data_IF_778633166764
#
_entry.id   IF_778633166764
#
_cell.length_a   1.000
_cell.length_b   1.000
_cell.length_c   1.000
_cell.angle_alpha   90.00
_cell.angle_beta   90.00
_cell.angle_gamma   90.00
#
_symmetry.space_group_name_H-M   'P 1'
#
loop_
_entity.id
_entity.type
_entity.pdbx_description
1 polymer ?
#
# COMPACT_ATOMS: atom_id res chain seq x y z
N UNK A 1 28.23 8.37 -2.50
CA UNK A 1 28.66 6.89 -2.46
C UNK A 1 27.64 6.63 -2.28
N UNK A 2 26.76 5.99 -1.30
CA UNK A 2 25.64 5.62 -1.09
C UNK A 2 24.21 6.08 -2.26
N UNK A 3 24.33 7.40 -2.00
CA UNK A 3 23.50 8.55 -2.95
C UNK A 3 23.43 8.38 -4.50
N UNK A 4 24.59 7.81 -4.91
CA UNK A 4 24.65 7.65 -6.32
C UNK A 4 24.03 6.80 -6.85
N UNK A 5 23.34 5.87 -6.39
CA UNK A 5 22.85 4.63 -6.52
C UNK A 5 21.17 4.24 -7.66
N UNK A 6 20.56 6.34 -7.50
CA UNK A 6 19.83 5.80 -8.16
C UNK A 6 19.49 7.20 -8.90
N UNK A 7 20.73 8.24 -8.97
CA UNK A 7 20.26 8.62 -10.31
C UNK A 7 21.10 8.31 -11.39
N UNK A 8 20.16 7.37 -11.80
CA UNK A 8 19.80 6.86 -13.29
C UNK A 8 19.01 6.73 -14.12
N UNK A 9 18.94 7.37 -15.43
CA UNK A 9 17.67 7.81 -16.46
C UNK A 9 16.88 6.74 -16.33
N UNK A 10 15.71 7.96 -15.86
CA UNK A 10 14.11 6.87 -15.83
C UNK A 10 13.88 6.06 -17.25
N UNK A 11 13.90 4.98 -16.85
CA UNK A 11 13.48 3.83 -18.07
C UNK A 11 12.19 3.22 -17.24
N UNK A 12 11.45 3.55 -17.24
CA UNK A 12 9.75 2.58 -16.73
C UNK A 12 10.38 1.39 -16.89
N UNK A 13 10.81 0.43 -16.36
CA UNK A 13 10.28 -1.24 -15.84
C UNK A 13 8.87 -1.09 -16.06
N UNK A 14 8.57 -2.31 -16.56
CA UNK A 14 7.77 -2.53 -17.15
C UNK A 14 6.82 -3.52 -16.05
N UNK A 15 6.33 -3.55 -14.93
CA UNK A 15 6.01 -4.34 -14.14
C UNK A 15 5.72 -5.41 -14.90
N UNK A 16 6.07 -6.85 -14.83
CA UNK A 16 5.94 -8.13 -14.95
C UNK A 16 4.07 -8.51 -14.58
N UNK A 17 3.29 -9.06 -15.06
CA UNK A 17 1.99 -9.10 -15.19
C UNK A 17 1.88 -9.81 -13.94
N UNK A 18 2.23 -10.95 -13.36
CA UNK A 18 2.40 -11.85 -12.57
C UNK A 18 3.56 -11.86 -11.82
N UNK A 19 3.61 -12.60 -10.86
CA UNK A 19 5.09 -12.92 -9.68
C UNK A 19 4.71 -14.37 -10.08
N UNK A 20 5.96 -15.01 -10.33
CA UNK A 20 6.62 -16.50 -10.12
C UNK A 20 6.59 -16.87 -9.07
N UNK A 21 6.05 -18.32 -8.58
CA UNK A 21 6.21 -19.12 -7.48
C UNK A 21 5.41 -18.75 -6.39
N UNK A 22 5.48 -19.42 -5.16
CA UNK A 22 4.55 -19.23 -3.97
C UNK A 22 3.93 -18.11 -3.89
N UNK A 23 2.57 -17.92 -3.84
CA UNK A 23 1.65 -16.75 -3.76
C UNK A 23 1.92 -16.50 -2.19
N UNK A 24 2.02 -15.57 -1.44
CA UNK A 24 1.27 -14.90 -0.09
C UNK A 24 0.33 -14.21 -0.12
N UNK A 25 -0.70 -14.59 0.21
CA UNK A 25 -1.85 -14.15 0.35
C UNK A 25 -1.93 -13.66 1.46
N UNK A 26 -1.93 -11.79 1.05
CA UNK A 26 -2.44 -10.73 1.59
C UNK A 26 -3.35 -10.11 1.10
N UNK A 27 -4.05 -9.31 1.42
CA UNK A 27 -5.30 -8.19 0.71
C UNK A 27 -4.83 -7.18 1.52
N UNK A 28 -4.76 -5.91 0.56
CA UNK A 28 -4.66 -4.63 0.89
C UNK A 28 -6.22 -3.98 0.46
N UNK A 29 -5.95 -2.87 1.65
CA UNK A 29 -7.62 -2.26 2.17
C UNK A 29 -7.19 -0.42 2.36
N UNK A 30 -7.80 0.21 1.10
CA UNK A 30 -8.27 1.20 2.21
C UNK A 30 -9.32 2.03 2.17
N UNK A 31 -9.56 2.55 3.05
CA UNK A 31 -10.88 3.26 3.78
C UNK A 31 -11.13 4.46 3.59
N UNK A 32 -11.78 5.29 3.45
CA UNK A 32 -12.21 6.25 2.86
C UNK A 32 -13.02 6.83 4.37
N UNK A 33 -12.79 7.79 4.62
CA UNK A 33 -12.99 7.98 5.98
C UNK A 33 -14.57 9.15 5.89
N UNK A 34 -15.93 9.32 6.82
CA UNK A 34 -16.46 9.65 6.54
C UNK A 34 -17.16 10.29 7.90
N UNK A 35 -17.73 11.67 7.98
CA UNK A 35 -18.83 11.67 9.77
C UNK A 35 -20.30 11.31 9.86
N UNK A 36 -20.69 11.02 8.27
CA UNK A 36 -21.84 10.66 7.92
C UNK A 36 -21.98 9.42 6.83
N UNK A 37 -22.68 8.70 6.85
CA UNK A 37 -22.95 8.28 5.75
C UNK A 37 -22.94 8.97 4.57
N UNK A 38 -21.84 8.10 3.54
CA UNK A 38 -21.46 9.38 2.31
C UNK A 38 -22.72 8.83 1.13
N UNK A 39 -23.33 9.74 0.86
CA UNK A 39 -24.80 9.50 -0.43
C UNK A 39 -23.52 8.96 -1.77
N UNK A 40 -23.75 7.66 -2.21
CA UNK A 40 -22.72 6.75 -2.63
C UNK A 40 -23.45 6.78 -4.47
N UNK A 41 -22.82 7.69 -5.12
CA UNK A 41 -23.81 7.74 -6.16
C UNK A 41 -22.92 6.77 -7.60
N UNK A 42 -22.99 5.89 -7.54
CA UNK A 42 -22.72 4.77 -8.04
C UNK A 42 -22.66 5.62 -9.85
N UNK A 43 -23.41 5.94 -9.82
CA UNK A 43 -23.42 6.55 -11.35
C UNK A 43 -22.28 7.39 -12.05
N UNK A 44 -22.22 8.92 -11.11
CA UNK A 44 -21.10 9.42 -10.69
C UNK A 44 -20.02 8.84 -10.81
N UNK A 45 -19.73 7.77 -10.08
CA UNK A 45 -18.57 6.78 -9.79
C UNK A 45 -18.02 5.93 -10.62
N UNK A 46 -18.95 5.46 -11.88
CA UNK A 46 -18.63 4.64 -12.70
C UNK A 46 -18.25 5.61 -13.77
N UNK A 47 -18.97 6.58 -14.05
CA UNK A 47 -18.51 7.94 -15.30
C UNK A 47 -16.75 8.28 -14.88
N UNK A 48 -16.87 8.66 -14.02
CA UNK A 48 -15.13 8.90 -13.31
C UNK A 48 -14.09 7.87 -13.21
N UNK A 49 -14.68 6.80 -12.91
CA UNK A 49 -13.97 5.43 -13.03
C UNK A 49 -13.27 5.29 -14.70
N UNK A 50 -14.45 5.05 -15.52
CA UNK A 50 -14.17 5.29 -17.20
C UNK A 50 -13.48 6.11 -17.57
N UNK A 51 -13.15 7.60 -17.03
CA UNK A 51 -12.74 8.69 -17.57
C UNK A 51 -10.98 8.29 -17.01
N UNK A 52 -10.53 7.74 -16.18
CA UNK A 52 -9.42 7.48 -15.13
C UNK A 52 -8.70 6.38 -15.75
N UNK A 53 -9.82 5.03 -15.48
CA UNK A 53 -9.60 3.60 -16.13
C UNK A 53 -10.26 3.10 -17.04
N UNK A 54 -9.82 3.37 -18.00
CA UNK A 54 -11.03 3.01 -19.31
C UNK A 54 -11.12 1.88 -19.24
N UNK A 55 -10.29 0.44 -19.07
CA UNK A 55 -10.32 -0.80 -19.04
C UNK A 55 -10.76 -1.19 -17.77
N UNK A 56 -11.87 -0.10 -16.71
CA UNK A 56 -12.20 -0.84 -15.71
C UNK A 56 -13.67 -0.24 -15.62
N UNK A 57 -14.42 -1.33 -15.50
CA UNK A 57 -15.89 -1.48 -14.93
C UNK A 57 -16.67 -1.48 -13.79
N UNK A 58 -17.30 -1.38 -13.47
CA UNK A 58 -18.46 -2.20 -12.08
C UNK A 58 -19.29 -3.28 -12.56
N UNK A 59 -18.89 -4.62 -12.22
CA UNK A 59 -19.64 -5.77 -12.86
C UNK A 59 -20.78 -5.71 -12.58
N UNK A 60 -21.71 -6.47 -13.41
CA UNK A 60 -22.80 -7.22 -13.31
C UNK A 60 -23.33 -8.10 -12.65
N UNK A 61 -24.43 -7.34 -11.49
CA UNK A 61 -25.01 -8.65 -10.07
C UNK A 61 -24.24 -7.97 -9.08
N UNK A 62 -25.23 -7.56 -8.46
CA UNK A 62 -24.62 -6.91 -6.74
C UNK A 62 -24.86 -8.96 -6.00
N UNK A 63 -23.59 -9.30 -4.98
CA UNK A 63 -24.23 -9.94 -3.98
C UNK A 63 -23.98 -9.37 -3.14
N UNK A 64 -24.52 -9.56 -2.19
CA UNK A 64 -23.99 -8.59 -0.71
C UNK A 64 -23.82 -7.30 -0.43
N UNK A 65 -24.05 -6.69 -1.06
CA UNK A 65 -24.29 -5.08 -0.78
C UNK A 65 -22.54 -4.67 -1.03
N UNK A 66 -21.94 -5.21 -2.16
CA UNK A 66 -20.51 -4.72 -2.38
C UNK A 66 -20.55 -4.39 -3.99
N UNK A 67 -20.03 -3.32 -4.29
CA UNK A 67 -19.63 -3.32 -6.11
C UNK A 67 -17.96 -4.40 -5.94
N UNK A 68 -18.36 -4.61 -7.20
CA UNK A 68 -17.42 -5.36 -7.62
C UNK A 68 -16.89 -4.52 -9.03
N UNK A 69 -15.11 -3.91 -9.13
CA UNK A 69 -14.75 -3.68 -10.48
C UNK A 69 -14.23 -4.64 -10.96
N UNK A 70 -14.36 -4.86 -12.11
CA UNK A 70 -13.24 -5.52 -13.01
C UNK A 70 -12.35 -4.60 -13.73
N UNK A 71 -11.01 -4.95 -13.89
CA UNK A 71 -10.21 -4.50 -14.31
C UNK A 71 -9.66 -5.63 -15.87
N UNK A 72 -9.81 -5.36 -16.57
CA UNK A 72 -9.85 -6.26 -17.83
C UNK A 72 -8.99 -6.17 -18.59
N UNK A 73 -7.81 -4.98 -18.54
CA UNK A 73 -6.29 -4.81 -18.91
C UNK A 73 -5.23 -5.95 -18.13
N UNK A 74 -5.90 -6.15 -17.13
CA UNK A 74 -4.74 -7.53 -15.99
C UNK A 74 -5.32 -8.45 -15.62
N UNK A 75 -5.19 -9.48 -16.90
CA UNK A 75 -6.05 -10.89 -16.78
C UNK A 75 -5.24 -11.68 -15.92
N UNK A 76 -5.92 -12.13 -15.14
CA UNK A 76 -5.49 -13.27 -14.01
C UNK A 76 -5.67 -14.97 -14.36
N UNK A 77 -4.74 -15.81 -14.74
CA UNK A 77 -5.09 -16.76 -14.89
C UNK A 77 -5.25 -17.80 -14.03
N UNK A 78 -6.44 -18.67 -13.68
CA UNK A 78 -7.11 -19.56 -13.11
C UNK A 78 -7.10 -20.53 -13.68
N UNK A 79 -6.98 -21.66 -12.74
CA UNK A 79 -6.98 -23.10 -13.09
C UNK A 79 -7.80 -23.76 -14.00
N UNK A 80 -9.10 -22.93 -14.61
CA UNK A 80 -9.65 -23.17 -15.44
C UNK A 80 -10.22 -22.07 -16.29
N UNK A 81 -10.08 -21.07 -16.45
CA UNK A 81 -10.21 -19.68 -17.01
C UNK A 81 -9.72 -18.90 -16.73
N UNK A 82 -9.19 -18.07 -17.41
CA UNK A 82 -8.76 -16.43 -17.84
C UNK A 82 -9.72 -15.72 -17.32
N UNK A 83 -9.41 -15.16 -15.93
CA UNK A 83 -10.54 -13.88 -15.82
C UNK A 83 -9.93 -12.55 -15.17
N UNK A 84 -10.65 -11.42 -15.22
CA UNK A 84 -10.08 -10.13 -15.30
C UNK A 84 -9.70 -9.84 -13.58
N UNK A 85 -8.99 -9.00 -13.09
CA UNK A 85 -8.55 -8.40 -11.70
C UNK A 85 -9.64 -7.65 -11.34
N UNK A 86 -9.86 -8.06 -9.95
CA UNK A 86 -11.30 -7.35 -9.35
C UNK A 86 -10.63 -6.54 -7.76
N UNK A 87 -11.08 -5.39 -8.19
CA UNK A 87 -11.51 -5.14 -6.91
C UNK A 87 -12.87 -4.60 -6.12
N UNK A 88 -13.36 -4.90 -4.65
CA UNK A 88 -14.30 -4.61 -4.48
C UNK A 88 -14.52 -3.50 -3.39
N UNK A 89 -15.82 -2.48 -3.59
CA UNK A 89 -15.74 -1.47 -2.55
C UNK A 89 -17.23 -1.91 -1.96
N UNK A 90 -17.22 -1.55 -0.53
CA UNK A 90 -18.11 -1.39 0.54
C UNK A 90 -18.51 -0.56 1.24
N UNK A 91 -19.48 -0.56 1.45
CA UNK A 91 -19.38 1.41 2.63
C UNK A 91 -20.14 0.16 3.76
N UNK A 92 -19.69 1.00 5.06
CA UNK A 92 -19.85 0.40 6.15
C UNK A 92 -19.69 1.65 7.51
N UNK A 93 -20.25 1.26 8.63
CA UNK A 93 -20.61 2.09 9.75
C UNK A 93 -18.75 1.47 10.28
N UNK A 94 -17.85 2.75 10.69
CA UNK A 94 -16.97 2.54 11.53
C UNK A 94 -17.21 1.44 13.00
N UNK A 95 -16.92 0.52 13.23
CA UNK A 95 -17.23 -0.62 14.32
C UNK A 95 -16.16 -0.14 15.30
N UNK A 96 -15.22 0.27 14.96
CA UNK A 96 -13.43 0.28 15.80
C UNK A 96 -12.67 1.38 15.65
N UNK A 97 -12.58 2.47 16.16
CA UNK A 97 -11.89 3.36 16.29
C UNK A 97 -10.65 3.01 16.31
N UNK A 98 -9.87 2.25 17.41
CA UNK A 98 -8.61 1.91 17.20
C UNK A 98 -7.60 2.22 16.11
N UNK A 99 -8.12 1.43 15.44
CA UNK A 99 -7.08 1.08 14.01
C UNK A 99 -7.01 2.99 13.47
N UNK A 100 -8.01 3.55 13.48
CA UNK A 100 -7.61 5.21 13.07
C UNK A 100 -7.20 5.86 13.64
N UNK A 101 -7.36 6.06 15.21
CA UNK A 101 -6.30 6.72 16.38
C UNK A 101 -5.21 6.09 16.53
N UNK A 102 -4.72 4.64 16.19
CA UNK A 102 -3.15 4.48 15.97
C UNK A 102 -2.76 5.04 14.58
N UNK A 103 -2.94 4.68 13.35
CA UNK A 103 -2.78 5.61 12.25
C UNK A 103 -2.64 6.92 12.23
N UNK A 104 -3.86 7.73 12.77
CA UNK A 104 -3.69 9.18 13.41
C UNK A 104 -1.94 9.39 14.15
N UNK A 105 -2.45 8.69 15.39
CA UNK A 105 -1.26 8.86 16.18
C UNK A 105 0.36 8.91 15.15
N UNK A 106 0.47 8.27 14.26
CA UNK A 106 1.73 7.69 13.46
C UNK A 106 1.82 8.62 11.92
N UNK A 107 0.85 9.18 11.87
CA UNK A 107 0.47 10.14 10.72
C UNK A 107 1.02 11.85 10.46
N UNK A 108 1.63 11.98 9.35
CA UNK A 108 1.71 13.66 9.23
C UNK A 108 0.54 14.48 9.06
N UNK A 109 0.49 15.44 9.92
CA UNK A 109 -0.86 16.04 10.05
C UNK A 109 -0.85 17.63 8.81
N UNK A 110 -2.01 17.40 8.74
CA UNK A 110 -2.35 18.59 7.82
C UNK A 110 -3.54 19.26 8.00
N UNK A 111 -4.06 20.25 7.19
CA UNK A 111 -4.97 20.97 8.16
C UNK A 111 -6.62 20.38 7.94
N UNK A 112 -7.26 20.52 8.68
CA UNK A 112 -8.29 19.68 9.57
C UNK A 112 -8.07 18.33 9.21
N UNK A 113 -6.71 17.68 9.50
CA UNK A 113 -6.42 16.46 10.22
C UNK A 113 -7.31 15.97 11.27
N UNK A 114 -7.71 16.80 12.38
CA UNK A 114 -8.46 16.29 13.77
C UNK A 114 -9.81 15.95 13.26
N UNK A 115 -10.85 16.40 12.23
CA UNK A 115 -12.17 15.99 11.85
C UNK A 115 -11.92 14.62 11.61
N UNK A 116 -10.89 13.85 11.63
CA UNK A 116 -10.94 12.39 11.19
C UNK A 116 -11.81 11.69 12.58
N UNK A 117 -11.09 12.19 13.48
CA UNK A 117 -11.86 11.88 14.74
C UNK A 117 -13.05 11.76 14.80
N UNK A 118 -14.37 12.44 14.65
CA UNK A 118 -15.42 12.25 14.33
C UNK A 118 -16.07 11.16 12.98
N UNK A 119 -15.19 10.17 12.30
CA UNK A 119 -15.61 9.48 11.50
C UNK A 119 -16.17 8.24 11.91
N UNK A 120 -17.53 8.06 11.57
CA UNK A 120 -18.16 6.92 11.58
C UNK A 120 -18.78 6.05 10.48
N UNK A 121 -18.29 6.87 9.11
CA UNK A 121 -18.45 5.52 8.07
C UNK A 121 -17.43 5.55 7.50
N UNK A 122 -17.20 4.59 6.39
CA UNK A 122 -16.15 4.14 5.82
C UNK A 122 -16.96 3.77 4.13
N UNK A 123 -16.36 3.89 2.92
CA UNK A 123 -16.05 3.16 1.95
C UNK A 123 -14.78 2.37 1.88
N UNK A 124 -14.77 1.20 2.18
CA UNK A 124 -13.46 0.03 1.76
C UNK A 124 -13.59 -0.20 0.79
N UNK A 125 -11.98 0.04 -0.17
CA UNK A 125 -11.86 -0.37 -1.22
C UNK A 125 -10.76 -1.61 -0.99
N UNK A 126 -10.86 -2.88 -1.86
CA UNK A 126 -10.25 -3.73 -0.89
C UNK A 126 -10.07 -4.44 -2.28
N UNK A 127 -8.78 -5.39 -2.49
CA UNK A 127 -8.28 -6.63 -3.14
C UNK A 127 -9.37 -7.76 -3.29
N UNK A 128 -9.41 -8.04 -4.29
CA UNK A 128 -10.41 -9.24 -4.88
C UNK A 128 -9.68 -10.05 -5.88
N UNK A 129 -9.14 -11.76 -4.93
CA UNK A 129 -8.56 -12.96 -6.20
C UNK A 129 -7.58 -12.01 -6.72
N UNK A 130 -6.55 -11.14 -6.51
CA UNK A 130 -5.36 -10.57 -6.94
C UNK A 130 -3.94 -10.90 -6.74
N UNK A 131 -4.34 -11.69 -6.09
CA UNK A 131 -2.85 -12.31 -4.87
C UNK A 131 -1.71 -12.70 -6.32
N UNK A 132 -2.27 -13.51 -7.38
CA UNK A 132 -0.71 -13.57 -8.18
C UNK A 132 -0.38 -12.39 -9.64
N UNK A 133 -1.24 -11.34 -9.25
CA UNK A 133 -0.81 -9.68 -10.01
C UNK A 133 0.32 -9.32 -8.79
N UNK A 134 1.36 -8.59 -9.52
CA UNK A 134 2.15 -8.07 -9.38
C UNK A 134 1.94 -6.88 -8.64
N UNK A 135 2.77 -6.56 -6.86
CA UNK A 135 2.86 -5.90 -6.15
C UNK A 135 2.73 -4.20 -6.36
N UNK A 136 3.18 -3.94 -7.46
CA UNK A 136 3.04 -2.76 -8.19
C UNK A 136 1.70 -2.58 -8.91
N UNK A 137 1.22 -3.31 -9.53
CA UNK A 137 0.15 -3.28 -10.18
C UNK A 137 -1.31 -3.41 -8.98
N UNK A 138 -1.16 -4.51 -8.46
CA UNK A 138 -1.99 -4.28 -7.08
C UNK A 138 -2.08 -2.71 -6.25
N UNK A 139 -1.19 -2.44 -6.30
CA UNK A 139 -1.02 -1.14 -5.56
C UNK A 139 -1.73 -0.03 -6.22
N UNK A 140 -1.27 0.05 -7.12
CA UNK A 140 -1.65 1.54 -8.36
C UNK A 140 -3.18 1.08 -8.51
N UNK A 141 -3.74 -0.28 -9.35
CA UNK A 141 -5.00 -0.66 -9.13
C UNK A 141 -5.92 0.06 -7.92
N UNK A 142 -5.69 -0.18 -6.92
CA UNK A 142 -6.60 0.07 -5.22
C UNK A 142 -6.69 1.33 -5.27
N UNK A 143 -5.35 2.18 -5.58
CA UNK A 143 -5.25 3.37 -5.45
C UNK A 143 -5.98 4.65 -6.39
N UNK A 144 -5.84 4.02 -7.34
CA UNK A 144 -6.53 4.41 -8.82
C UNK A 144 -8.07 4.36 -7.97
N UNK A 145 -9.20 3.58 -7.97
CA UNK A 145 -9.88 3.05 -7.76
C UNK A 145 -10.64 3.98 -6.08
N UNK A 146 -9.89 4.17 -5.16
CA UNK A 146 -9.40 5.15 -3.65
C UNK A 146 -9.34 6.66 -4.40
N UNK A 147 -8.68 6.99 -5.25
CA UNK A 147 -8.65 8.26 -5.74
C UNK A 147 -10.10 8.44 -6.64
N UNK A 148 -10.43 7.93 -7.68
CA UNK A 148 -11.57 8.07 -8.22
C UNK A 148 -12.45 8.32 -6.95
N UNK A 149 -13.17 7.45 -5.83
CA UNK A 149 -13.59 7.67 -4.42
C UNK A 149 -13.91 9.29 -4.00
N UNK A 150 -12.72 9.35 -3.95
CA UNK A 150 -12.01 10.60 -3.54
C UNK A 150 -12.35 12.34 -4.16
N UNK A 151 -11.76 11.84 -5.51
CA UNK A 151 -12.63 13.01 -6.56
C UNK A 151 -14.03 13.32 -6.41
N UNK A 152 -15.29 12.33 -6.22
CA UNK A 152 -16.24 12.23 -6.29
C UNK A 152 -17.27 12.69 -4.98
N UNK A 153 -16.44 12.19 -3.88
CA UNK A 153 -16.92 12.01 -2.40
C UNK A 153 -16.21 12.72 -1.71
N UNK A 154 -15.12 13.10 -1.37
CA UNK A 154 -14.12 13.92 -0.72
C UNK A 154 -14.18 13.54 1.17
N UNK A 155 -14.04 12.54 1.19
CA UNK A 155 -13.81 12.03 2.58
C UNK A 155 -12.62 12.83 3.30
N UNK A 156 -12.91 12.51 4.94
CA UNK A 156 -11.83 12.95 5.83
C UNK A 156 -10.48 12.82 5.44
N UNK A 157 -10.28 11.55 5.26
CA UNK A 157 -9.02 11.30 5.46
C UNK A 157 -9.09 9.72 4.38
N UNK A 158 -7.83 9.21 3.98
CA UNK A 158 -7.76 8.09 3.20
C UNK A 158 -6.85 7.52 3.92
N UNK A 159 -7.42 6.45 4.79
CA UNK A 159 -6.29 5.06 5.73
C UNK A 159 -6.30 3.81 4.65
N UNK A 160 -4.92 4.34 4.86
CA UNK A 160 -3.66 2.84 4.71
C UNK A 160 -3.79 1.92 5.40
N UNK A 161 -5.25 0.96 5.53
CA UNK A 161 -5.27 -0.28 6.66
C UNK A 161 -3.97 -0.75 7.16
N UNK A 162 -3.38 -1.51 6.34
CA UNK A 162 -2.15 -2.26 6.07
C UNK A 162 -1.08 -1.28 6.46
N UNK A 163 -1.08 -0.41 6.56
CA UNK A 163 0.66 0.33 6.71
C UNK A 163 0.12 1.58 8.14
N UNK A 164 -0.81 1.38 8.33
CA UNK A 164 -1.92 2.56 9.74
C UNK A 164 -1.92 3.70 9.45
N UNK A 165 -1.45 4.40 8.15
CA UNK A 165 -1.64 5.17 7.54
C UNK A 165 -2.77 6.43 7.46
N UNK A 166 -2.93 7.56 7.74
CA UNK A 166 -4.04 8.30 7.14
C UNK A 166 -2.99 9.31 6.00
N UNK A 167 -3.97 9.82 5.43
CA UNK A 167 -3.38 10.65 4.34
C UNK A 167 -4.70 11.87 3.89
N UNK A 168 -4.33 12.66 3.64
CA UNK A 168 -4.82 14.23 2.96
C UNK A 168 -5.16 13.35 1.77
N UNK A 169 -6.82 13.57 1.44
CA UNK A 169 -7.39 13.05 0.37
C UNK A 169 -7.00 13.85 -0.73
N UNK A 170 -6.26 14.91 -0.76
CA UNK A 170 -6.60 15.75 -2.01
C UNK A 170 -4.69 15.61 -2.52
N UNK A 171 -4.07 14.99 -1.26
CA UNK A 171 -2.48 14.83 -1.60
C UNK A 171 -2.58 13.84 -2.07
N UNK A 172 -3.42 12.69 -1.54
CA UNK A 172 -3.80 10.80 -1.84
C UNK A 172 -4.25 11.58 -3.47
N UNK A 173 -5.11 11.87 -4.36
CA UNK A 173 -5.45 12.36 -5.88
C UNK A 173 -4.62 12.76 -5.95
N UNK A 174 -3.57 13.43 -5.99
CA UNK A 174 -2.42 14.37 -6.82
C UNK A 174 -1.60 13.14 -7.37
N UNK A 175 -0.83 12.79 -5.90
CA UNK A 175 -0.20 11.61 -6.51
C UNK A 175 0.00 10.78 -7.07
N UNK A 176 -1.78 9.75 -6.97
CA UNK A 176 -2.10 9.06 -7.63
C UNK A 176 -2.10 9.10 -9.00
N UNK A 177 -2.58 10.54 -9.35
CA UNK A 177 -2.93 11.01 -11.08
C UNK A 177 -1.57 11.09 -11.12
N UNK A 178 -0.56 11.62 -10.87
CA UNK A 178 0.84 11.40 -11.38
C UNK A 178 1.37 9.86 -11.55
N UNK A 179 0.77 9.11 -11.49
CA UNK A 179 1.33 7.72 -11.43
C UNK A 179 2.51 7.23 -11.23
N UNK A 180 3.26 8.11 -10.22
CA UNK A 180 4.31 7.39 -9.93
C UNK A 180 4.30 6.54 -8.13
N UNK A 181 4.61 5.33 -8.67
CA UNK A 181 4.70 4.61 -7.59
C UNK A 181 4.92 4.88 -6.48
N UNK A 182 6.41 5.37 -7.01
CA UNK A 182 7.13 5.67 -5.46
C UNK A 182 6.84 6.43 -4.59
N UNK A 183 5.78 7.58 -5.03
CA UNK A 183 4.87 8.66 -4.32
C UNK A 183 3.90 7.83 -3.66
N UNK A 184 2.96 7.18 -4.24
CA UNK A 184 2.23 6.74 -3.05
C UNK A 184 2.69 5.66 -2.61
N UNK A 185 3.86 5.00 -2.36
CA UNK A 185 4.59 4.30 -1.45
C UNK A 185 4.82 5.04 -0.51
N UNK A 186 5.36 5.88 -0.36
CA UNK A 186 6.24 7.15 0.36
C UNK A 186 5.00 7.82 1.19
N UNK A 187 3.84 8.23 0.21
CA UNK A 187 2.88 9.06 1.10
C UNK A 187 1.79 8.68 2.24
N UNK A 188 1.99 6.96 2.00
CA UNK A 188 1.33 6.17 3.11
C UNK A 188 1.06 4.67 2.65
N UNK A 189 1.41 3.72 1.32
CA UNK A 189 1.08 2.38 1.50
C UNK A 189 1.84 1.71 1.98
N UNK A 190 3.11 2.11 2.66
CA UNK A 190 4.28 1.57 3.49
C UNK A 190 4.52 3.06 4.51
N UNK A 191 4.78 2.03 5.75
CA UNK A 191 5.13 2.81 6.96
C UNK A 191 6.36 2.34 8.09
N UNK A 192 7.58 2.96 7.68
CA UNK A 192 8.93 2.72 8.49
C UNK A 192 8.28 3.23 9.99
N UNK A 193 8.17 2.42 11.16
CA UNK A 193 8.09 2.89 12.78
C UNK A 193 9.24 2.53 13.34
N UNK A 194 9.34 3.76 13.78
CA UNK A 194 10.86 3.38 14.90
C UNK A 194 10.01 3.61 16.72
N UNK A 195 10.95 1.81 16.85
CA UNK A 195 10.53 1.89 18.37
C UNK A 195 11.70 2.04 19.15
N UNK A 196 11.80 3.34 20.05
CA UNK A 196 12.60 3.87 20.75
C UNK A 196 12.78 2.83 22.01
N UNK A 197 11.77 2.14 22.75
CA UNK A 197 12.13 1.42 23.70
C UNK A 197 12.70 0.00 23.85
N UNK A 198 13.61 -0.18 22.93
CA UNK A 198 14.38 -1.26 22.96
C UNK A 198 16.34 -0.88 22.68
N UNK A 199 16.87 -1.18 23.39
CA UNK A 199 18.06 -0.96 22.68
C UNK A 199 18.98 -2.44 22.71
N UNK A 200 19.36 -2.51 21.55
CA UNK A 200 19.32 -1.74 20.07
C UNK A 200 18.14 -0.98 19.51
N UNK A 201 18.28 0.49 19.22
CA UNK A 201 17.05 0.94 18.53
C UNK A 201 16.45 -0.15 17.16
N UNK A 202 15.45 -0.20 16.79
CA UNK A 202 14.53 -0.95 16.13
C UNK A 202 14.05 -0.20 15.25
N UNK A 203 13.31 -0.40 13.87
CA UNK A 203 12.84 0.07 12.73
C UNK A 203 12.23 -0.95 11.79
N UNK A 204 10.78 -0.78 12.01
CA UNK A 204 10.65 -1.90 10.39
C UNK A 204 9.50 -1.67 9.76
N UNK A 205 9.50 -1.78 8.51
CA UNK A 205 7.76 -1.65 7.49
C UNK A 205 6.73 -2.13 8.07
N UNK A 206 5.74 -1.22 7.71
CA UNK A 206 4.40 -1.81 7.66
C UNK A 206 3.46 -1.85 6.32
N UNK A 207 3.04 -2.80 5.89
CA UNK A 207 2.31 -2.69 4.94
C UNK A 207 2.78 -3.59 3.29
N UNK A 208 3.79 -4.09 3.25
CA UNK A 208 4.29 -5.01 2.54
C UNK A 208 3.81 -6.10 2.61
N UNK A 209 3.74 -6.93 3.61
CA UNK A 209 3.11 -8.30 3.97
C UNK A 209 1.83 -8.38 3.33
N UNK A 210 0.41 -7.00 3.38
CA UNK A 210 -0.52 -7.32 2.48
C UNK A 210 -0.18 -6.87 1.17
N UNK A 211 0.77 -6.84 0.19
CA UNK A 211 1.14 -6.79 -0.95
C UNK A 211 1.47 -8.51 -1.27
N UNK A 212 1.82 -9.35 -0.41
CA UNK A 212 2.37 -10.81 -0.23
C UNK A 212 3.93 -10.87 -0.52
N UNK A 213 4.60 -9.28 -0.12
CA UNK A 213 6.07 -9.20 0.21
C UNK A 213 6.26 -9.38 1.93
N UNK A 214 7.93 -9.33 2.41
CA UNK A 214 8.33 -9.25 3.41
C UNK A 214 8.25 -7.93 3.83
N UNK A 215 8.01 -7.59 5.34
CA UNK A 215 8.00 -6.15 5.24
C UNK A 215 9.64 -6.23 5.82
N UNK A 216 10.27 -5.31 6.35
CA UNK A 216 11.82 -5.54 6.80
C UNK A 216 11.91 -4.78 8.10
N UNK A 217 12.83 -5.17 9.15
CA UNK A 217 12.97 -4.61 9.93
C UNK A 217 14.55 -4.53 10.10
N UNK A 218 15.04 -3.57 11.20
CA UNK A 218 16.50 -3.17 11.00
C UNK A 218 17.20 -2.45 12.55
N UNK A 219 17.70 -3.19 13.10
CA UNK A 219 18.30 -3.09 14.45
C UNK A 219 19.59 -2.34 14.12
N UNK A 220 19.60 -1.11 14.94
CA UNK A 220 20.90 -0.10 14.28
C UNK A 220 20.64 0.36 15.99
N UNK A 221 22.26 1.21 16.33
CA UNK A 221 22.58 2.10 17.17
C UNK A 221 23.83 2.75 16.38
N UNK A 222 24.11 4.27 16.99
CA UNK A 222 24.58 4.96 17.09
C UNK A 222 24.56 5.54 15.65
N UNK A 223 23.43 5.46 14.45
CA UNK A 223 23.08 6.08 12.83
C UNK A 223 21.66 6.56 13.20
N UNK A 224 21.84 7.52 12.08
CA UNK A 224 20.31 8.37 12.63
C UNK A 224 19.28 7.87 11.97
N UNK A 225 17.88 7.78 12.72
CA UNK A 225 17.21 7.24 12.78
C UNK A 225 16.33 7.64 11.16
N UNK A 226 16.32 8.60 10.53
CA UNK A 226 16.14 9.25 9.49
C UNK A 226 16.68 8.77 8.41
N UNK A 227 17.93 8.41 8.12
CA UNK A 227 19.02 7.77 7.42
C UNK A 227 18.18 6.23 7.42
N UNK A 228 18.22 5.63 8.26
CA UNK A 228 17.59 4.67 8.76
C UNK A 228 16.68 4.17 8.08
N UNK A 229 15.45 5.05 8.02
CA UNK A 229 13.84 5.17 7.29
C UNK A 229 14.37 4.97 5.96
N UNK A 230 15.18 5.68 5.36
CA UNK A 230 15.31 6.12 3.92
C UNK A 230 15.80 4.92 3.57
N UNK A 231 16.61 4.39 4.03
CA UNK A 231 17.38 2.79 3.49
C UNK A 231 16.05 1.80 3.49
N UNK A 232 15.03 1.67 4.32
CA UNK A 232 14.14 0.81 4.54
C UNK A 232 12.82 1.52 3.78
N UNK A 233 12.99 2.42 3.28
CA UNK A 233 11.55 2.92 2.28
C UNK A 233 12.03 2.33 0.82
N UNK A 234 13.32 2.66 0.56
CA UNK A 234 13.94 2.23 -0.41
C UNK A 234 14.14 0.62 -1.11
N UNK A 235 14.25 -0.24 0.31
CA UNK A 235 14.38 -1.77 -0.07
C UNK A 235 12.86 -1.89 -0.03
N UNK A 236 11.73 -1.05 0.57
CA UNK A 236 10.38 -1.67 0.41
C UNK A 236 9.90 -1.30 -1.22
N UNK A 237 10.18 -0.37 -1.65
CA UNK A 237 10.09 0.28 -2.96
C UNK A 237 11.24 -0.31 -3.86
N UNK A 238 12.17 -1.44 -3.55
CA UNK A 238 12.66 -2.29 -4.56
C UNK A 238 11.80 -3.29 -4.32
N UNK A 239 11.70 -3.70 -3.16
CA UNK A 239 10.30 -5.02 -3.21
C UNK A 239 9.30 -5.13 -4.35
N UNK A 240 8.54 -3.80 -3.97
CA UNK A 240 7.27 -3.67 -4.73
C UNK A 240 7.54 -3.64 -6.63
N UNK A 241 8.91 -2.94 -7.17
CA UNK A 241 8.31 -3.18 -8.70
C UNK A 241 9.17 -3.69 -8.92
N UNK A 242 10.06 -4.70 -8.03
CA UNK A 242 11.17 -6.08 -8.82
C UNK A 242 9.88 -7.29 -8.55
N UNK A 243 8.63 -7.09 -8.06
CA UNK A 243 7.66 -8.34 -7.36
C UNK A 243 8.60 -9.42 -6.25
N UNK A 244 8.99 -8.99 -5.45
CA UNK A 244 9.43 -9.43 -4.41
C UNK A 244 10.71 -10.42 -5.06
N UNK A 245 11.38 -10.46 -6.53
CA UNK A 245 12.38 -10.72 -7.01
C UNK A 245 13.92 -10.52 -6.23
N UNK A 246 14.74 -11.16 -5.41
CA UNK A 246 15.43 -11.33 -4.22
C UNK A 246 16.65 -11.45 -4.88
N UNK A 247 16.88 -11.50 -6.06
CA UNK A 247 18.36 -11.23 -6.87
C UNK A 247 18.33 -9.69 -7.04
N UNK A 248 17.97 -8.76 -6.96
CA UNK A 248 17.57 -8.42 -7.32
C UNK A 248 18.05 -6.62 -6.03
N UNK A 249 17.33 -7.15 -5.25
CA UNK A 249 17.96 -6.29 -3.83
C UNK A 249 19.02 -7.14 -2.94
N UNK A 250 18.69 -8.35 -2.96
CA UNK A 250 19.81 -9.15 -2.49
C UNK A 250 21.43 -8.65 -2.81
N UNK A 251 21.53 -8.45 -4.34
CA UNK A 251 22.63 -8.16 -4.92
C UNK A 251 23.05 -6.09 -4.24
N UNK A 252 22.04 -5.69 -4.06
CA UNK A 252 22.07 -4.03 -4.01
C UNK A 252 22.73 -4.40 -2.27
N UNK A 253 21.91 -5.05 -1.27
CA UNK A 253 22.30 -5.02 0.05
C UNK A 253 23.84 -5.44 -0.05
N UNK A 254 24.13 -6.92 -0.73
CA UNK A 254 25.80 -7.14 -0.17
C UNK A 254 26.78 -6.28 -0.38
N UNK A 255 25.72 -5.51 -1.73
CA UNK A 255 27.27 -4.10 -2.04
C UNK A 255 27.19 -3.15 -1.04
N UNK A 256 26.19 -2.91 -0.29
CA UNK A 256 26.06 -2.51 0.89
C UNK A 256 26.64 -2.85 2.56
N UNK A 257 26.96 -4.05 2.06
CA UNK A 257 27.54 -4.93 3.70
C UNK A 257 26.62 -5.42 4.34
N UNK A 258 25.42 -5.28 3.72
CA UNK A 258 24.10 -5.42 4.59
C UNK A 258 23.40 -7.29 4.41
N UNK A 259 22.86 -8.07 5.34
CA UNK A 259 22.00 -9.21 5.00
C UNK A 259 20.41 -8.94 5.76
N UNK A 260 20.13 -9.74 4.68
CA UNK A 260 18.41 -9.92 4.77
C UNK A 260 18.29 -11.33 5.29
N UNK A 261 18.44 -11.79 6.83
CA UNK A 261 17.93 -12.97 7.20
C UNK A 261 16.18 -12.83 7.53
N UNK A 262 15.31 -13.79 7.09
CA UNK A 262 14.16 -14.17 7.41
C UNK A 262 14.07 -14.31 8.63
N UNK A 263 13.61 -13.82 9.96
CA UNK A 263 12.83 -14.20 11.43
C UNK A 263 11.23 -13.34 11.54
N UNK A 264 10.85 -14.07 12.64
CA UNK A 264 9.28 -13.35 12.74
C UNK A 264 9.66 -12.07 13.80
N UNK A 265 8.41 -11.03 13.26
CA UNK A 265 8.40 -10.19 13.34
C UNK A 265 8.73 -9.76 14.89
N UNK A 266 9.47 -8.82 15.76
CA UNK A 266 9.04 -8.51 17.62
C UNK A 266 7.98 -7.58 17.70
N UNK A 267 7.56 -6.72 16.78
CA UNK A 267 6.57 -6.18 16.81
C UNK A 267 5.31 -6.34 16.15
N UNK A 268 3.90 -6.56 16.77
CA UNK A 268 2.79 -6.10 16.40
C UNK A 268 2.57 -5.79 14.41
N UNK A 269 1.73 -6.54 13.74
CA UNK A 269 1.18 -7.49 13.88
C UNK A 269 2.19 -8.89 13.49
N UNK A 270 1.93 -10.04 13.82
CA UNK A 270 2.52 -11.37 13.86
C UNK A 270 2.90 -11.33 12.27
N UNK A 271 3.99 -11.30 11.95
CA UNK A 271 4.46 -11.57 10.35
C UNK A 271 6.08 -11.93 10.16
N UNK A 272 6.43 -12.23 8.92
CA UNK A 272 7.62 -12.66 9.32
C UNK A 272 7.99 -10.84 8.34
N UNK A 273 9.65 -10.91 8.66
CA UNK A 273 10.12 -9.65 8.24
C UNK A 273 11.61 -10.32 7.85
N UNK A 274 12.42 -9.43 7.10
CA UNK A 274 13.65 -9.52 6.90
C UNK A 274 14.44 -8.67 7.70
N UNK A 275 15.54 -9.10 8.47
CA UNK A 275 16.39 -8.52 9.33
C UNK A 275 16.90 -8.06 8.69
N UNK A 276 17.46 -6.51 8.82
CA UNK A 276 18.58 -5.45 7.71
C UNK A 276 19.43 -5.45 8.80
N UNK A 277 20.87 -6.61 8.59
CA UNK A 277 22.10 -6.16 9.52
C UNK A 277 22.89 -5.44 8.99
N UNK A 278 23.27 -4.60 9.54
CA UNK A 278 24.00 -3.25 9.05
C UNK A 278 25.65 -3.62 9.89
N UNK A 279 26.59 -3.86 8.62
CA UNK A 279 27.68 -4.40 9.20
C UNK A 279 28.16 -2.69 9.33
N UNK A 280 28.95 -2.79 10.97
CA UNK A 280 30.00 -1.63 11.54
C UNK A 280 30.62 -1.25 10.91
#
# INVERSE_FOLDING_TARGET
>A
MLFDLFRSKKKALSPKHQVPGPVRVGVTRIDLLYPEPPGFDVGAFSKRLGEIMEKSRIADGQEGGALRIEHTDLPLQYEDRTGPAMTAVAQGPVTDLKPINVAFANSPKWEGAEQVRTAAHAISVMELMTATLHPGNRLMTLSAVAATLCSVHRPLAVHWVNSERLVDPDLFVEVVSDGDIEEVIKTGAIHCRFHRKQEPWVMDTLGLDALGLNDIQCRFKDVDPARVAEVLGLFASAQIVTGGDAREYEKKARKLGVSLDPVPSQFGPQRNVFELNIAG
#
